data_IF_782490808982
#
_entry.id   IF_782490808982
#
_cell.length_a   1.000
_cell.length_b   1.000
_cell.length_c   1.000
_cell.angle_alpha   90.00
_cell.angle_beta   90.00
_cell.angle_gamma   90.00
#
_symmetry.space_group_name_H-M   'P 1'
#
loop_
_entity.id
_entity.type
_entity.pdbx_description
1 polymer ?
#
# COMPACT_ATOMS: atom_id res chain seq x y z
N UNK A 1 -43.56 52.68 -53.68
CA UNK A 1 -42.50 52.67 -53.21
C UNK A 1 -42.38 51.44 -52.37
N UNK A 2 -41.06 51.19 -52.58
CA UNK A 2 -40.53 49.73 -52.18
C UNK A 2 -39.87 50.03 -50.37
N UNK A 3 -39.49 48.45 -50.03
CA UNK A 3 -38.47 48.38 -48.44
C UNK A 3 -39.58 47.73 -47.77
N UNK A 4 -39.42 46.57 -46.89
CA UNK A 4 -38.17 45.60 -47.41
C UNK A 4 -38.53 44.94 -45.96
N UNK A 5 -39.30 43.29 -46.31
CA UNK A 5 -38.78 42.21 -45.38
C UNK A 5 -37.38 41.98 -45.16
N UNK A 6 -37.57 41.95 -43.32
CA UNK A 6 -35.98 41.20 -43.43
C UNK A 6 -36.37 40.02 -42.42
N UNK A 7 -36.05 38.90 -43.01
CA UNK A 7 -35.84 37.59 -42.36
C UNK A 7 -35.31 37.78 -41.43
N UNK A 8 -35.18 37.13 -40.49
CA UNK A 8 -34.61 36.87 -39.00
C UNK A 8 -34.34 35.23 -39.38
N UNK A 9 -33.00 34.36 -39.63
CA UNK A 9 -32.49 33.41 -39.81
C UNK A 9 -32.43 32.28 -38.74
N UNK A 10 -32.93 31.14 -38.72
CA UNK A 10 -33.52 30.20 -37.88
C UNK A 10 -31.89 30.04 -36.53
N UNK A 11 -32.76 29.96 -35.62
CA UNK A 11 -31.75 29.93 -34.13
C UNK A 11 -31.45 27.70 -34.17
N UNK A 12 -30.88 27.52 -34.85
CA UNK A 12 -30.74 26.14 -34.02
C UNK A 12 -30.36 25.65 -33.29
N UNK A 13 -31.40 25.57 -32.09
CA UNK A 13 -30.93 24.96 -30.98
C UNK A 13 -29.84 23.41 -30.68
N UNK A 14 -28.76 23.66 -31.16
CA UNK A 14 -28.36 22.66 -30.21
C UNK A 14 -28.38 21.80 -29.39
N UNK A 15 -28.93 20.68 -29.02
CA UNK A 15 -29.33 19.78 -27.82
C UNK A 15 -27.72 19.64 -27.47
N UNK A 16 -27.33 19.95 -26.17
CA UNK A 16 -26.34 19.79 -25.35
C UNK A 16 -26.57 19.02 -24.98
N UNK A 17 -26.43 17.67 -25.17
CA UNK A 17 -25.95 16.34 -24.36
C UNK A 17 -25.26 16.52 -23.05
N UNK A 18 -25.93 16.02 -21.96
CA UNK A 18 -25.54 16.38 -20.74
C UNK A 18 -24.14 14.87 -20.58
N UNK A 19 -22.84 15.62 -20.74
CA UNK A 19 -22.53 14.93 -20.45
C UNK A 19 -21.93 14.12 -19.31
N UNK A 20 -22.22 12.76 -19.40
CA UNK A 20 -22.57 11.68 -18.11
C UNK A 20 -21.40 11.79 -17.74
N UNK A 21 -21.48 12.77 -16.36
CA UNK A 21 -20.17 13.17 -15.81
C UNK A 21 -19.26 11.69 -15.34
N UNK A 22 -18.25 11.32 -15.94
CA UNK A 22 -17.89 9.86 -15.38
C UNK A 22 -17.88 10.13 -14.08
N UNK A 23 -17.90 8.81 -13.18
CA UNK A 23 -18.01 8.82 -12.02
C UNK A 23 -16.53 8.96 -11.56
N UNK A 24 -16.02 10.47 -10.69
CA UNK A 24 -14.74 10.27 -10.11
C UNK A 24 -14.25 9.34 -9.63
N UNK A 25 -13.42 8.79 -10.16
CA UNK A 25 -12.72 7.89 -9.84
C UNK A 25 -11.89 8.50 -8.38
N UNK A 26 -12.68 7.60 -7.38
CA UNK A 26 -12.26 8.11 -5.86
C UNK A 26 -11.17 7.63 -5.51
N UNK A 27 -10.02 8.54 -5.01
CA UNK A 27 -8.73 7.97 -5.17
C UNK A 27 -8.59 7.12 -4.32
N UNK A 28 -7.77 5.61 -4.69
CA UNK A 28 -8.02 4.20 -4.09
C UNK A 28 -6.62 4.96 -2.68
N UNK A 29 -7.66 4.66 -1.85
CA UNK A 29 -6.79 4.54 -0.18
C UNK A 29 -5.52 3.70 -0.31
N UNK A 30 -4.42 4.19 -0.05
CA UNK A 30 -3.30 3.25 -0.46
C UNK A 30 -2.95 2.95 1.29
N UNK A 31 -3.11 1.89 1.64
CA UNK A 31 -2.92 1.57 2.97
C UNK A 31 -1.29 2.39 3.60
N UNK A 32 -1.24 2.88 4.95
CA UNK A 32 0.17 2.93 5.37
C UNK A 32 1.16 2.38 5.76
N UNK A 33 1.16 0.96 5.84
CA UNK A 33 1.72 -0.12 5.88
C UNK A 33 2.40 -0.53 4.71
N UNK A 34 1.80 0.13 3.87
CA UNK A 34 2.49 -0.62 2.25
C UNK A 34 3.58 0.19 1.76
N UNK A 35 4.43 -0.15 1.97
CA UNK A 35 6.00 0.50 2.09
C UNK A 35 6.77 -0.54 1.46
N UNK A 36 7.76 0.16 0.97
CA UNK A 36 9.25 -0.64 0.24
C UNK A 36 9.68 -1.16 1.94
N UNK A 37 10.69 -2.89 1.71
CA UNK A 37 10.73 -3.49 2.89
C UNK A 37 9.67 -4.09 4.23
N UNK A 38 8.51 -3.34 4.17
CA UNK A 38 7.79 -3.94 4.65
C UNK A 38 7.51 -5.46 4.87
N UNK A 39 7.50 -6.06 5.86
CA UNK A 39 6.98 -7.32 6.13
C UNK A 39 6.01 -8.00 5.78
N UNK A 40 5.20 -8.72 5.03
CA UNK A 40 4.21 -8.85 4.67
C UNK A 40 3.68 -10.60 4.81
N UNK A 41 2.51 -11.08 4.59
CA UNK A 41 1.82 -12.11 4.52
C UNK A 41 1.57 -12.67 3.25
N UNK A 42 1.54 -13.02 2.55
CA UNK A 42 1.08 -13.50 0.86
C UNK A 42 0.10 -14.71 1.12
N UNK A 43 -1.03 -14.35 0.49
CA UNK A 43 -1.86 -15.34 1.15
C UNK A 43 -1.92 -16.33 -0.06
N UNK A 44 -1.96 -17.80 0.22
CA UNK A 44 -1.26 -19.00 -0.52
C UNK A 44 -2.21 -20.22 -0.69
N UNK A 45 -3.60 -20.09 -0.46
CA UNK A 45 -4.80 -21.19 -0.13
C UNK A 45 -4.66 -21.97 0.74
N UNK A 46 -3.54 -22.24 1.04
CA UNK A 46 -3.88 -23.80 2.51
C UNK A 46 -2.28 -22.60 3.85
N UNK A 47 -2.00 -22.06 3.18
CA UNK A 47 -0.89 -21.26 4.34
C UNK A 47 -0.14 -19.91 3.51
N UNK A 48 -0.11 -18.75 4.42
CA UNK A 48 0.25 -17.54 4.52
C UNK A 48 1.90 -18.37 4.20
N UNK A 49 2.63 -17.10 3.48
CA UNK A 49 4.00 -17.46 3.14
C UNK A 49 4.76 -16.03 3.56
N UNK A 50 5.57 -15.95 4.55
CA UNK A 50 6.16 -14.28 4.86
C UNK A 50 7.10 -14.01 3.78
N UNK A 51 7.47 -12.56 3.62
CA UNK A 51 7.86 -11.93 2.35
C UNK A 51 8.10 -10.77 2.61
N UNK A 52 8.92 -9.93 2.03
CA UNK A 52 9.15 -8.54 2.06
C UNK A 52 8.77 -7.54 0.62
N UNK A 53 8.11 -6.61 0.99
CA UNK A 53 7.27 -5.79 -0.39
C UNK A 53 8.97 -5.07 -0.80
N UNK A 54 9.64 -5.27 -2.30
CA UNK A 54 10.97 -4.73 -2.84
C UNK A 54 10.28 -3.71 -3.49
N UNK A 55 9.06 -3.51 -4.17
CA UNK A 55 8.57 -2.20 -4.89
C UNK A 55 7.15 -2.24 -5.53
N UNK A 56 7.02 -1.36 -5.16
CA UNK A 56 5.04 -0.94 -5.35
C UNK A 56 4.74 0.05 -6.67
N UNK A 57 4.05 -0.82 -7.34
CA UNK A 57 3.65 -0.20 -8.64
C UNK A 57 1.85 -0.27 -8.95
N UNK A 58 1.39 0.76 -8.38
CA UNK A 58 0.14 1.09 -8.37
C UNK A 58 -0.44 -0.01 -7.63
N UNK A 59 -1.33 -0.70 -8.06
CA UNK A 59 -2.10 -2.13 -7.36
C UNK A 59 -1.32 -3.03 -7.45
N UNK A 60 0.16 -3.25 -7.96
CA UNK A 60 0.62 -4.70 -7.81
C UNK A 60 2.23 -3.99 -6.95
N UNK A 61 2.74 -5.65 -6.51
CA UNK A 61 3.82 -5.51 -5.38
C UNK A 61 4.64 -6.49 -5.81
N UNK A 62 5.98 -6.30 -6.75
CA UNK A 62 7.04 -7.13 -6.05
C UNK A 62 7.34 -7.73 -4.92
N UNK A 63 7.17 -9.07 -4.46
CA UNK A 63 7.20 -9.52 -3.22
C UNK A 63 8.32 -10.14 -3.21
N UNK A 64 9.16 -10.52 -2.18
CA UNK A 64 10.58 -11.61 -1.90
C UNK A 64 9.78 -12.45 -1.09
N UNK A 65 9.58 -13.96 -1.26
CA UNK A 65 9.29 -14.73 -0.07
C UNK A 65 10.09 -16.05 -0.35
N UNK A 66 10.53 -16.76 0.84
CA UNK A 66 11.28 -17.94 1.34
C UNK A 66 10.40 -19.33 1.41
N UNK A 67 10.82 -19.84 0.12
CA UNK A 67 9.96 -21.21 -0.26
C UNK A 67 10.65 -22.55 -0.09
N UNK A 68 9.99 -23.30 0.79
CA UNK A 68 10.85 -24.64 0.52
C UNK A 68 11.55 -24.92 -1.04
N UNK A 69 12.21 -25.52 -1.49
CA UNK A 69 13.17 -25.77 -2.16
C UNK A 69 11.93 -27.03 -3.55
N UNK A 70 12.18 -26.87 -4.52
CA UNK A 70 11.20 -27.86 -4.84
C UNK A 70 11.77 -29.14 -4.68
N UNK A 71 11.30 -30.53 -4.82
CA UNK A 71 11.53 -31.64 -4.78
C UNK A 71 12.94 -32.06 -5.53
N UNK A 72 13.85 -32.44 -4.95
CA UNK A 72 15.41 -32.64 -5.72
C UNK A 72 16.49 -31.70 -5.64
N UNK A 73 16.04 -30.58 -4.94
CA UNK A 73 17.07 -29.99 -4.45
C UNK A 73 17.76 -29.85 -2.53
N UNK A 74 19.27 -30.22 -3.12
CA UNK A 74 19.65 -30.13 -1.40
C UNK A 74 19.87 -28.83 -1.02
N UNK A 75 18.90 -27.95 -1.29
CA UNK A 75 19.12 -26.54 -0.39
C UNK A 75 17.76 -26.22 0.34
N UNK A 76 17.86 -26.41 1.41
CA UNK A 76 16.45 -26.45 2.41
C UNK A 76 15.46 -25.38 1.82
N UNK A 77 15.96 -23.96 1.43
CA UNK A 77 14.97 -23.30 0.99
C UNK A 77 15.25 -21.74 0.09
N UNK A 78 14.48 -21.58 -1.08
CA UNK A 78 14.97 -20.65 -2.09
C UNK A 78 14.04 -19.52 -1.83
N UNK A 79 14.54 -18.52 -1.99
CA UNK A 79 13.76 -16.71 -2.21
C UNK A 79 13.80 -16.91 -3.76
N UNK A 80 12.29 -16.84 -3.48
CA UNK A 80 11.02 -16.44 -4.74
C UNK A 80 11.00 -15.02 -5.02
N UNK A 81 11.05 -13.94 -5.97
CA UNK A 81 10.43 -12.90 -6.43
C UNK A 81 9.39 -12.79 -7.30
N UNK A 82 8.17 -12.21 -6.82
CA UNK A 82 6.74 -12.73 -8.01
C UNK A 82 5.81 -10.91 -7.67
N UNK A 83 5.02 -10.80 -8.75
CA UNK A 83 4.12 -9.85 -8.43
C UNK A 83 3.42 -10.34 -8.01
N UNK A 84 2.76 -9.51 -7.08
CA UNK A 84 1.61 -9.56 -6.30
C UNK A 84 0.38 -8.65 -6.55
N UNK A 85 -1.00 -8.92 -6.74
CA UNK A 85 -1.72 -7.82 -6.28
C UNK A 85 -2.21 -7.65 -4.67
N UNK A 86 -2.70 -6.24 -4.50
CA UNK A 86 -2.58 -5.86 -3.17
C UNK A 86 -3.47 -6.77 -2.06
N UNK A 87 -4.41 -7.14 -2.69
CA UNK A 87 -5.15 -8.60 -2.04
C UNK A 87 -5.00 -9.42 -1.94
N UNK A 88 -3.69 -9.75 -2.23
CA UNK A 88 -3.02 -11.21 -2.21
C UNK A 88 -2.30 -11.23 -0.94
N UNK A 89 -1.80 -9.46 -0.58
CA UNK A 89 -0.56 -9.31 0.65
C UNK A 89 -1.35 -9.08 2.23
N UNK A 90 -1.18 -9.09 3.26
CA UNK A 90 -1.42 -8.55 4.21
C UNK A 90 -0.21 -8.53 4.88
N UNK A 91 -0.43 -6.87 5.77
CA UNK A 91 0.39 -6.39 6.89
C UNK A 91 1.15 -7.69 8.29
N UNK A 92 2.32 -8.12 8.47
CA UNK A 92 2.47 -8.63 9.31
C UNK A 92 2.26 -7.79 10.25
N UNK A 93 1.48 -8.36 11.63
CA UNK A 93 1.39 -7.71 13.00
C UNK A 93 2.43 -7.31 13.97
N UNK A 94 3.06 -5.84 14.69
CA UNK A 94 4.26 -5.90 15.23
C UNK A 94 4.34 -6.78 16.07
N UNK A 95 5.35 -7.19 16.07
CA UNK A 95 5.58 -8.28 17.35
C UNK A 95 6.71 -7.23 18.41
N UNK A 96 6.95 -7.49 19.63
CA UNK A 96 8.06 -6.96 20.58
C UNK A 96 9.54 -8.15 19.96
N UNK A 97 10.46 -7.09 19.74
CA UNK A 97 11.13 -7.13 19.24
C UNK A 97 11.71 -7.50 17.72
N UNK A 98 10.31 -7.18 17.13
CA UNK A 98 10.82 -6.70 16.08
C UNK A 98 11.15 -5.30 15.28
N UNK A 99 11.65 -5.17 14.12
CA UNK A 99 12.15 -3.79 13.35
C UNK A 99 10.85 -3.21 12.96
N UNK A 100 10.51 -2.14 13.56
CA UNK A 100 9.38 -1.26 12.97
C UNK A 100 10.06 -0.29 12.06
N UNK A 101 9.33 0.16 10.96
CA UNK A 101 9.16 1.86 10.46
C UNK A 101 8.06 2.68 10.68
N UNK A 102 8.63 3.74 11.20
CA UNK A 102 7.42 4.59 11.05
C UNK A 102 7.00 4.70 9.48
N UNK A 103 5.60 4.86 9.65
CA UNK A 103 4.86 4.99 8.06
C UNK A 103 4.22 6.42 7.92
N UNK A 104 3.67 7.19 9.51
CA UNK A 104 3.09 8.11 9.42
C UNK A 104 3.12 9.38 10.82
N UNK A 105 3.21 10.29 10.33
CA UNK A 105 3.85 11.50 11.31
C UNK A 105 5.20 12.29 11.08
N UNK A 106 5.72 12.79 12.48
CA UNK A 106 7.08 13.44 12.28
C UNK A 106 8.26 13.13 12.41
N UNK A 107 7.80 11.72 12.36
CA UNK A 107 9.09 10.71 12.18
C UNK A 107 8.98 9.78 11.23
N UNK A 108 8.35 9.64 10.42
CA UNK A 108 7.89 8.87 9.01
C UNK A 108 9.32 8.89 8.90
N UNK A 109 9.33 7.16 8.01
CA UNK A 109 10.88 7.18 7.64
C UNK A 109 12.07 6.31 8.47
N UNK A 110 11.50 7.10 9.84
CA UNK A 110 12.68 6.59 11.06
C UNK A 110 12.43 4.81 11.43
N UNK A 111 13.43 4.11 11.13
CA UNK A 111 13.59 2.73 11.60
C UNK A 111 13.86 2.75 12.99
N UNK A 112 13.46 1.74 14.12
CA UNK A 112 13.09 1.61 15.21
C UNK A 112 12.99 0.01 15.34
N UNK A 113 13.22 -0.29 16.86
CA UNK A 113 12.88 -1.65 17.28
C UNK A 113 11.50 -1.74 18.60
N UNK A 114 10.16 -2.37 18.08
CA UNK A 114 9.60 -2.45 19.00
C UNK A 114 9.60 -3.39 20.30
N UNK A 115 9.89 -2.33 21.29
CA UNK A 115 10.08 -2.93 22.93
C UNK A 115 9.40 -3.30 23.59
N UNK A 116 8.06 -2.57 23.46
CA UNK A 116 6.66 -2.79 24.08
C UNK A 116 5.57 -2.00 23.49
N UNK A 117 4.47 -2.76 24.48
CA UNK A 117 3.29 -2.27 24.44
C UNK A 117 2.38 -1.30 25.36
N UNK A 118 1.55 -0.28 24.97
CA UNK A 118 1.39 0.90 25.95
C UNK A 118 -0.30 0.79 25.75
N UNK A 119 -0.97 0.16 26.18
CA UNK A 119 -2.30 -0.03 25.48
C UNK A 119 -2.37 -0.66 24.03
N UNK A 120 -2.74 -0.10 23.56
CA UNK A 120 -2.99 0.36 21.43
C UNK A 120 -1.86 0.89 20.74
N UNK A 121 -0.74 1.51 21.77
CA UNK A 121 0.12 2.24 21.17
C UNK A 121 1.32 1.15 21.42
N UNK A 122 2.17 1.31 20.24
CA UNK A 122 3.81 0.40 20.14
C UNK A 122 4.92 1.61 20.82
N UNK A 123 5.52 1.09 21.87
CA UNK A 123 6.76 1.84 22.20
C UNK A 123 7.91 1.46 21.70
N UNK A 124 8.21 2.34 20.45
CA UNK A 124 9.56 2.17 19.71
C UNK A 124 11.05 2.90 20.11
N UNK A 125 11.69 1.88 20.05
CA UNK A 125 13.37 2.41 20.44
C UNK A 125 13.95 2.80 18.94
N UNK A 126 14.47 3.68 18.78
CA UNK A 126 14.66 4.67 18.05
C UNK A 126 16.47 5.27 18.28
N UNK A 127 17.27 4.61 17.43
CA UNK A 127 18.65 4.96 17.96
C UNK A 127 19.53 4.73 19.03
N UNK A 128 18.87 3.34 19.67
CA UNK A 128 19.41 3.01 20.66
C UNK A 128 18.79 3.53 22.24
N UNK A 129 19.21 4.54 22.18
CA UNK A 129 18.68 5.54 23.29
C UNK A 129 17.10 6.37 23.18
N UNK A 130 16.75 6.44 22.47
CA UNK A 130 15.83 7.64 22.10
C UNK A 130 14.44 6.06 22.10
N UNK A 131 13.12 6.77 22.92
CA UNK A 131 11.79 6.31 23.06
C UNK A 131 10.93 6.40 22.82
N UNK A 132 10.19 6.27 21.78
CA UNK A 132 8.83 6.98 21.44
C UNK A 132 7.44 5.85 21.46
N UNK A 133 6.91 6.82 21.79
CA UNK A 133 4.92 6.06 21.62
C UNK A 133 4.01 6.52 20.82
N UNK A 134 4.04 5.39 19.86
CA UNK A 134 3.52 5.74 18.53
C UNK A 134 2.04 4.77 18.11
N UNK A 135 1.17 5.31 17.77
CA UNK A 135 -0.44 4.24 17.67
C UNK A 135 0.69 3.29 16.47
N UNK A 136 -0.28 1.97 17.17
CA UNK A 136 -0.39 0.94 15.72
C UNK A 136 0.12 0.94 14.30
N UNK A 137 -0.66 1.89 14.35
CA UNK A 137 -1.49 2.30 12.79
C UNK A 137 -0.55 3.03 11.99
N UNK A 138 0.61 3.85 12.87
CA UNK A 138 1.56 4.11 12.02
C UNK A 138 2.91 4.22 12.16
N UNK A 139 2.99 2.52 12.30
CA UNK A 139 3.95 1.73 12.29
C UNK A 139 4.38 0.99 11.16
N UNK A 140 4.84 0.32 10.71
CA UNK A 140 4.88 -0.90 9.83
C UNK A 140 6.52 -1.94 9.87
N UNK A 141 5.74 -3.04 10.41
CA UNK A 141 7.08 -4.52 10.40
C UNK A 141 7.80 -4.39 9.45
N UNK A 142 9.40 -4.05 9.11
CA UNK A 142 10.45 -4.54 8.41
C UNK A 142 11.06 -5.57 8.78
N UNK A 143 11.29 -6.23 7.08
CA UNK A 143 12.14 -7.56 6.98
C UNK A 143 13.45 -6.67 7.35
N UNK A 144 14.25 -7.46 8.13
CA UNK A 144 15.72 -7.14 8.59
C UNK A 144 16.49 -8.04 7.43
#
# INVERSE_FOLDING_TARGET
MDLGFLSFAGFKSKKVEPDLAQPAKRPKLVPSWLIEGAAVHVRRGVADVTGTILEIKGDLCRVRTLQPAPQGSDLGTEEREEMLPLPAILPVAPEIGRSVKVVAGDRTGIIGKLVGLAGTEAVVQIGGMCYETLPMTQIAVVSN
#
